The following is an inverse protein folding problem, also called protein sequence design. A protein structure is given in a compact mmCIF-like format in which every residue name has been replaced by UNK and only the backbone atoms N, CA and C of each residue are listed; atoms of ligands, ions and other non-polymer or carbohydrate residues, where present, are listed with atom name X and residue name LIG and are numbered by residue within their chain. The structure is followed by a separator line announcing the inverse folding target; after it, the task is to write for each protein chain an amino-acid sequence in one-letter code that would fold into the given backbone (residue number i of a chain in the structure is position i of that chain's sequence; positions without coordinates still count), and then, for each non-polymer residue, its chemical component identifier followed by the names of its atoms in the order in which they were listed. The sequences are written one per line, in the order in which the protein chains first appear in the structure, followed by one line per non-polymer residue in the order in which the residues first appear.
data_IF_418747691355
#
_entry.id   IF_418747691355
#
_cell.length_a   1.000
_cell.length_b   1.000
_cell.length_c   1.000
_cell.angle_alpha   90.00
_cell.angle_beta   90.00
_cell.angle_gamma   90.00
#
_symmetry.space_group_name_H-M   'P 1'
#
loop_
_entity.id
_entity.type
_entity.pdbx_description
1 polymer ?
#
# COMPACT_ATOMS: atom_id res chain seq x y z
N UNK A 1 15.46 -12.14 -2.74
CA UNK A 1 15.52 -10.35 -2.57
C UNK A 1 14.25 -10.45 -1.22
N UNK A 2 14.33 -9.42 -0.54
CA UNK A 2 12.51 -9.26 0.43
C UNK A 2 12.23 -8.55 -0.36
N UNK A 3 10.83 -7.97 -0.13
CA UNK A 3 10.09 -7.03 -0.81
C UNK A 3 9.87 -6.23 0.27
N UNK A 4 10.03 -4.63 -0.36
CA UNK A 4 9.93 -3.81 0.45
C UNK A 4 8.42 -2.83 0.42
N UNK A 5 8.15 -3.06 1.76
CA UNK A 5 7.01 -2.29 2.45
C UNK A 5 7.14 -1.41 3.05
N UNK A 6 5.98 0.01 2.72
CA UNK A 6 5.70 0.89 3.25
C UNK A 6 4.30 1.18 4.43
N UNK A 7 3.99 0.84 5.38
CA UNK A 7 2.99 1.14 6.20
C UNK A 7 2.67 2.26 6.56
N UNK A 8 1.23 3.15 6.18
CA UNK A 8 0.86 4.00 6.44
C UNK A 8 -0.09 3.56 7.37
N UNK A 9 -0.35 3.93 8.78
CA UNK A 9 -0.74 3.71 9.54
C UNK A 9 -0.78 4.17 11.38
N UNK A 10 -2.09 5.56 11.69
CA UNK A 10 -1.12 6.39 12.34
C UNK A 10 -1.85 6.27 13.55
N UNK A 11 -2.31 4.63 14.46
CA UNK A 11 -2.39 4.02 15.50
C UNK A 11 -1.06 3.35 15.62
N UNK A 12 -0.42 3.78 16.76
CA UNK A 12 0.78 3.56 16.82
C UNK A 12 0.83 1.79 17.14
N UNK A 13 0.18 1.67 17.41
CA UNK A 13 -0.14 -0.44 18.11
C UNK A 13 -0.31 -0.98 16.54
N UNK A 14 -1.17 -0.63 16.33
CA UNK A 14 -1.83 -1.30 14.74
C UNK A 14 -0.41 -1.34 13.98
N UNK A 15 0.38 -0.46 13.86
CA UNK A 15 1.45 -0.20 12.80
C UNK A 15 2.47 -1.53 13.15
N UNK A 16 2.83 -0.97 14.51
CA UNK A 16 4.14 -2.28 15.18
C UNK A 16 3.62 -3.29 14.83
N UNK A 17 2.47 -3.92 15.58
CA UNK A 17 1.67 -5.07 14.67
C UNK A 17 1.90 -5.78 13.62
N UNK A 18 1.37 -4.82 12.85
CA UNK A 18 2.22 -5.16 11.19
C UNK A 18 2.87 -5.33 10.85
N UNK A 19 3.81 -4.65 11.42
CA UNK A 19 5.24 -4.48 11.02
C UNK A 19 6.10 -5.53 11.48
N UNK A 20 5.70 -6.03 12.55
CA UNK A 20 6.36 -7.24 13.50
C UNK A 20 5.65 -8.61 12.55
N UNK A 21 3.93 -8.87 12.06
CA UNK A 21 3.53 -9.88 11.09
C UNK A 21 4.20 -9.70 10.22
N UNK A 22 4.37 -8.44 9.48
CA UNK A 22 4.85 -8.74 7.90
C UNK A 22 6.91 -8.95 7.69
N UNK A 23 7.14 -8.53 9.27
CA UNK A 23 8.70 -8.89 9.07
C UNK A 23 8.91 -10.47 9.31
N UNK A 24 8.01 -11.14 10.57
CA UNK A 24 7.68 -12.47 10.63
C UNK A 24 7.48 -13.48 8.82
N UNK A 25 6.70 -12.64 7.95
CA UNK A 25 6.55 -13.33 6.91
C UNK A 25 7.88 -13.44 5.95
N UNK A 26 8.88 -12.42 6.31
CA UNK A 26 10.05 -12.16 5.13
C UNK A 26 10.01 -11.06 4.26
N UNK A 27 8.67 -9.96 4.79
CA UNK A 27 8.92 -8.79 4.03
C UNK A 27 10.54 -7.79 5.10
N UNK A 28 10.49 -7.10 3.73
CA UNK A 28 11.58 -5.87 4.68
C UNK A 28 10.32 -4.62 4.76
N UNK A 29 10.29 -4.24 6.33
CA UNK A 29 9.38 -2.85 6.18
C UNK A 29 10.44 -1.67 6.54
N UNK A 30 10.24 -0.83 5.35
CA UNK A 30 10.62 0.40 4.94
C UNK A 30 10.56 1.34 6.45
N UNK A 31 9.72 1.20 6.74
CA UNK A 31 9.11 2.52 7.63
C UNK A 31 7.20 2.39 7.86
N UNK A 32 7.24 2.79 9.20
CA UNK A 32 5.59 3.32 9.98
C UNK A 32 5.39 4.78 9.53
N UNK A 33 4.52 5.38 8.87
CA UNK A 33 4.10 6.59 9.21
C UNK A 33 2.88 6.92 9.21
N UNK A 34 2.57 7.99 9.59
CA UNK A 34 1.27 8.22 10.18
C UNK A 34 0.16 8.98 9.16
N UNK A 35 0.89 10.13 8.64
CA UNK A 35 0.17 11.04 7.75
C UNK A 35 0.39 10.65 5.98
N UNK A 36 -0.58 11.24 5.41
CA UNK A 36 -0.34 11.67 4.05
C UNK A 36 0.96 11.77 3.24
N UNK A 37 0.88 12.48 4.07
CA UNK A 37 2.31 13.92 3.38
C UNK A 37 3.15 13.48 3.36
N UNK A 38 3.55 12.16 5.25
CA UNK A 38 4.80 11.34 5.35
C UNK A 38 4.54 10.63 4.50
N UNK A 39 3.26 10.21 4.09
CA UNK A 39 3.94 8.75 3.36
C UNK A 39 3.58 9.10 1.73
N UNK A 40 3.42 9.49 1.17
CA UNK A 40 3.96 10.69 -0.37
C UNK A 40 5.86 10.77 0.06
N UNK A 41 5.83 11.35 0.93
CA UNK A 41 7.45 11.88 1.06
C UNK A 41 8.42 10.50 0.81
N UNK A 42 7.87 9.70 1.85
CA UNK A 42 8.86 8.35 2.13
C UNK A 42 8.93 7.27 1.16
N UNK A 43 7.38 7.37 0.25
CA UNK A 43 6.82 6.56 -1.07
C UNK A 43 8.24 6.99 -2.47
N UNK A 44 8.04 8.24 -2.28
CA UNK A 44 9.04 9.11 -3.88
C UNK A 44 10.47 9.08 -2.96
N UNK A 45 10.85 8.87 -1.62
CA UNK A 45 11.83 8.64 -1.52
C UNK A 45 12.70 7.08 -1.55
N UNK A 46 11.80 6.01 -1.19
CA UNK A 46 12.07 4.67 -0.67
C UNK A 46 11.47 3.69 -2.08
N UNK A 47 10.63 4.49 -2.71
CA UNK A 47 10.43 3.69 -3.62
C UNK A 47 9.90 2.30 -3.27
N UNK A 48 8.83 1.99 -2.72
CA UNK A 48 8.64 0.52 -2.30
C UNK A 48 8.05 -0.31 -3.26
N UNK A 49 7.95 -1.95 -2.87
CA UNK A 49 7.37 -2.50 -3.57
C UNK A 49 5.94 -2.45 -3.95
N UNK A 50 5.17 -1.95 -2.85
CA UNK A 50 3.43 -1.97 -2.21
C UNK A 50 3.76 -1.18 -1.26
N UNK A 51 2.64 -0.37 -0.73
CA UNK A 51 1.95 0.76 0.07
C UNK A 51 1.07 -0.31 1.23
N UNK A 52 0.71 -0.14 2.07
CA UNK A 52 -0.34 -0.66 2.87
C UNK A 52 -0.56 0.57 3.57
N UNK A 53 -1.94 1.06 3.07
CA UNK A 53 -2.46 2.17 3.40
C UNK A 53 -3.79 2.08 4.36
N UNK A 54 -4.03 2.97 5.31
CA UNK A 54 -5.37 3.06 5.77
C UNK A 54 -5.80 4.29 5.43
N UNK A 55 -7.14 3.85 4.90
CA UNK A 55 -7.82 4.94 4.01
C UNK A 55 -8.23 6.08 5.36
N UNK A 56 -8.45 5.77 6.42
CA UNK A 56 -8.32 7.05 7.35
C UNK A 56 -7.18 7.29 8.01
N UNK A 57 -6.65 8.26 7.91
CA UNK A 57 -5.63 8.94 8.58
C UNK A 57 -5.76 10.34 9.42
N UNK A 58 -4.66 10.92 10.15
CA UNK A 58 -4.66 12.04 10.86
C UNK A 58 -4.60 13.57 9.69
N UNK A 59 -4.49 14.45 10.09
CA UNK A 59 -4.24 14.86 9.58
C UNK A 59 -4.62 15.65 8.30
N UNK A 60 -4.72 16.66 7.46
CA UNK A 60 -5.36 16.72 6.21
C UNK A 60 -5.76 16.32 5.64
N UNK A 61 -5.38 15.06 5.27
CA UNK A 61 -4.96 14.32 3.94
C UNK A 61 -5.11 13.16 4.05
N UNK A 62 -6.57 12.83 3.22
CA UNK A 62 -6.83 11.09 3.61
C UNK A 62 -6.18 10.33 2.84
N UNK A 63 -6.28 8.70 3.59
CA UNK A 63 -5.33 7.66 3.00
C UNK A 63 -5.40 8.03 1.23
N UNK A 64 -6.30 7.92 0.97
CA UNK A 64 -7.25 8.10 -0.41
C UNK A 64 -6.27 8.83 -1.58
N UNK A 65 -6.28 10.00 -0.87
CA UNK A 65 -5.73 11.57 -1.66
C UNK A 65 -4.35 11.16 -1.44
N UNK A 66 -3.71 10.70 -0.69
CA UNK A 66 -2.58 10.15 -0.54
C UNK A 66 -1.74 9.55 -1.66
N UNK A 67 -2.81 7.98 -1.82
CA UNK A 67 -2.57 7.11 -2.34
C UNK A 67 -2.64 7.60 -3.85
N UNK A 68 -3.71 8.34 -4.78
CA UNK A 68 -3.16 8.94 -5.77
C UNK A 68 -2.30 9.63 -5.91
N UNK A 69 -1.42 10.60 -5.61
CA UNK A 69 -0.44 11.24 -5.68
C UNK A 69 0.91 9.72 -5.77
N UNK A 70 0.66 8.98 -4.53
CA UNK A 70 1.83 7.87 -4.63
C UNK A 70 1.59 7.27 -5.89
N UNK A 71 0.78 6.64 -6.56
CA UNK A 71 -0.19 5.43 -7.59
C UNK A 71 0.87 6.60 -8.98
N UNK A 72 0.89 7.95 -9.02
CA UNK A 72 1.41 8.57 -10.13
C UNK A 72 2.84 7.71 -10.34
N UNK A 73 3.49 7.46 -8.98
CA UNK A 73 4.92 6.85 -8.57
C UNK A 73 4.86 5.43 -9.41
N UNK A 74 4.06 4.87 -9.68
CA UNK A 74 3.53 3.33 -10.34
C UNK A 74 3.92 2.23 -9.15
N UNK A 75 3.63 2.96 -7.71
CA UNK A 75 4.07 2.52 -6.91
C UNK A 75 2.35 1.60 -5.89
N UNK A 76 2.19 0.41 -6.24
CA UNK A 76 0.77 -0.56 -5.76
C UNK A 76 0.38 -0.16 -4.44
N UNK A 77 -0.76 -0.12 -4.15
CA UNK A 77 -1.13 0.52 -2.81
C UNK A 77 -2.35 -0.51 -2.68
N UNK A 78 -2.42 -1.12 -1.22
CA UNK A 78 -3.18 -2.25 -0.70
C UNK A 78 -3.79 -1.24 0.49
N UNK A 79 -4.99 -1.10 0.71
CA UNK A 79 -5.86 -0.26 1.28
C UNK A 79 -6.26 -1.44 2.73
N UNK A 80 -5.87 -0.76 3.68
CA UNK A 80 -6.54 -1.36 4.94
C UNK A 80 -7.95 -0.57 5.40
N UNK A 81 -9.11 -0.88 5.69
CA UNK A 81 -9.99 -0.72 5.59
C UNK A 81 -11.21 -1.07 7.12
N UNK A 82 -11.49 -0.44 7.37
CA UNK A 82 -12.56 -0.64 8.96
C UNK A 82 -13.95 -0.80 7.68
N UNK A 83 -14.96 -1.57 8.52
CA UNK A 83 -16.29 -1.94 7.92
C UNK A 83 -16.69 -0.77 7.59
N UNK A 84 -16.69 0.30 8.20
CA UNK A 84 -17.33 1.82 7.90
C UNK A 84 -16.92 2.07 6.69
N UNK A 85 -15.65 1.44 6.61
CA UNK A 85 -15.18 3.04 5.48
C UNK A 85 -15.10 1.92 3.70
N UNK A 86 -16.10 1.12 3.84
CA UNK A 86 -16.58 0.22 2.29
C UNK A 86 -17.03 1.57 1.45
N UNK A 87 -18.18 2.04 2.29
CA UNK A 87 -18.26 3.16 1.02
C UNK A 87 -17.62 4.38 0.47
N UNK A 88 -16.40 4.96 1.90
CA UNK A 88 -16.06 5.64 0.95
C UNK A 88 -15.07 5.53 -0.25
N UNK A 89 -14.48 3.54 0.30
CA UNK A 89 -13.75 3.35 -0.86
C UNK A 89 -14.55 3.01 -2.47
N UNK A 90 -16.32 2.64 -1.78
CA UNK A 90 -16.86 2.20 -3.16
C UNK A 90 -17.19 3.46 -4.01
N UNK A 91 -16.97 4.61 -3.21
CA UNK A 91 -17.35 5.72 -4.11
C UNK A 91 -15.93 6.63 -5.07
N UNK A 92 -14.63 6.46 -4.08
CA UNK A 92 -13.35 6.64 -4.51
C UNK A 92 -12.85 6.70 -5.65
N UNK A 93 -13.08 4.83 -6.30
CA UNK A 93 -12.72 4.74 -7.49
C UNK A 93 -11.07 5.14 -7.62
N UNK A 94 -10.66 4.82 -6.58
CA UNK A 94 -9.12 4.69 -6.79
C UNK A 94 -8.34 4.12 -7.79
N UNK A 95 -7.42 4.89 -8.43
CA UNK A 95 -6.28 4.56 -9.33
C UNK A 95 -5.37 4.03 -8.72
N UNK A 96 -4.71 2.94 -9.22
CA UNK A 96 -3.35 2.10 -8.58
C UNK A 96 -3.69 1.52 -7.40
N UNK A 97 -4.92 0.87 -6.79
CA UNK A 97 -5.50 0.27 -5.84
C UNK A 97 -5.17 -1.14 -6.65
N UNK A 98 -4.41 -2.42 -6.00
CA UNK A 98 -4.57 -3.48 -6.52
C UNK A 98 -5.11 -4.85 -5.62
N UNK A 99 -5.52 -3.71 -3.90
CA UNK A 99 -6.40 -4.76 -3.51
C UNK A 99 -7.01 -3.59 -1.92
N UNK A 100 -7.49 -4.33 -1.28
CA UNK A 100 -8.34 -3.66 0.04
C UNK A 100 -8.18 -5.28 1.14
N UNK A 101 -7.76 -4.91 2.94
CA UNK A 101 -8.11 -5.94 3.33
C UNK A 101 -8.47 -5.24 4.40
N UNK A 102 -9.81 -5.85 5.07
CA UNK A 102 -11.12 -5.25 5.86
C UNK A 102 -10.09 -5.62 7.46
N UNK A 103 -10.38 -4.53 8.37
CA UNK A 103 -9.42 -5.05 9.80
C UNK A 103 -10.81 -5.97 10.71
N UNK A 104 -11.08 -6.33 11.37
CA UNK A 104 -9.28 -7.32 11.65
C UNK A 104 -8.83 -8.11 10.86
N UNK A 105 -7.39 -7.61 10.36
CA UNK A 105 -7.13 -8.46 8.97
C UNK A 105 -6.02 -10.06 9.51
N UNK A 106 -6.99 -10.93 8.65
CA UNK A 106 -6.00 -12.32 8.83
C UNK A 106 -4.68 -12.28 7.97
N UNK A 107 -3.49 -12.72 9.18
CA UNK A 107 -2.29 -12.82 8.41
C UNK A 107 -1.97 -13.48 7.45
N UNK A 108 -3.05 -14.07 6.88
CA UNK A 108 -2.52 -15.41 5.52
C UNK A 108 -3.24 -14.36 4.56
N UNK A 109 -4.53 -13.80 4.53
CA UNK A 109 -4.90 -12.86 3.56
C UNK A 109 -4.28 -11.70 3.52
N UNK A 110 -3.97 -11.35 3.84
CA UNK A 110 -3.02 -9.76 3.90
C UNK A 110 -1.72 -10.54 3.34
N UNK A 111 -0.87 -11.88 3.81
CA UNK A 111 -0.06 -11.95 2.66
C UNK A 111 0.04 -12.36 1.25
N UNK A 112 -1.49 -13.10 1.07
CA UNK A 112 -1.44 -13.41 -0.25
C UNK A 112 -2.17 -12.08 -0.67
N UNK A 113 -2.69 -11.35 -0.21
CA UNK A 113 -3.06 -9.82 -1.19
C UNK A 113 -2.20 -9.07 -1.50
N UNK A 114 -0.68 -9.33 -0.68
CA UNK A 114 0.12 -8.39 -1.30
C UNK A 114 1.58 -9.38 -2.31
N UNK A 115 1.34 -10.58 -1.85
CA UNK A 115 2.20 -11.05 -3.24
C UNK A 115 1.35 -11.06 -4.00
N UNK A 116 0.23 -11.20 -4.17
CA UNK A 116 -0.50 -10.66 -6.17
C UNK A 116 -0.25 -9.81 -5.79
N UNK A 117 -0.80 -8.75 -5.52
CA UNK A 117 -0.26 -7.35 -5.63
C UNK A 117 1.11 -6.72 -6.23
N UNK A 118 2.03 -7.39 -5.23
CA UNK A 118 3.41 -7.20 -6.13
C UNK A 118 3.54 -8.08 -7.77
N UNK A 119 2.83 -9.10 -7.54
CA UNK A 119 3.34 -10.06 -8.85
C UNK A 119 2.31 -9.10 -9.74
N UNK A 120 1.20 -8.71 -9.77
CA UNK A 120 0.61 -7.75 -11.13
C UNK A 120 1.07 -6.94 -11.89
N UNK A 121 2.06 -5.86 -10.54
CA UNK A 121 2.37 -4.72 -10.56
C UNK A 121 3.53 -5.37 -11.36
N UNK A 122 4.42 -6.25 -11.04
CA UNK A 122 5.51 -6.55 -11.83
C UNK A 122 4.99 -6.95 -13.42
N UNK A 123 3.76 -7.40 -13.88
CA UNK A 123 3.61 -7.94 -15.01
C UNK A 123 3.65 -7.23 -15.68
N UNK A 124 2.33 -5.72 -14.81
CA UNK A 124 2.63 -4.62 -15.16
C UNK A 124 3.81 -3.69 -15.95
N UNK A 125 4.79 -3.82 -15.16
CA UNK A 125 5.87 -3.00 -15.37
C UNK A 125 6.52 -3.49 -16.51
N UNK A 126 6.44 -5.22 -16.57
CA UNK A 126 7.08 -5.63 -17.75
C UNK A 126 6.26 -4.99 -18.98
N UNK A 127 4.73 -5.47 -19.19
CA UNK A 127 4.12 -4.95 -20.45
C UNK A 127 4.45 -3.57 -20.91
N UNK A 128 4.70 -2.79 -19.83
CA UNK A 128 4.74 -1.22 -19.79
C UNK A 128 6.35 -1.05 -21.01
N UNK A 129 7.36 -2.13 -20.25
CA UNK A 129 8.90 -2.31 -20.93
C UNK A 129 8.51 -2.86 -22.16
N UNK A 130 8.09 -3.58 -22.68
CA UNK A 130 7.66 -4.35 -23.90
C UNK A 130 7.38 -3.32 -25.08
N UNK A 131 6.24 -2.48 -24.73
CA UNK A 131 5.08 -1.86 -25.42
C UNK A 131 6.77 -0.12 -25.68
N UNK A 132 7.52 -0.30 -24.48
CA UNK A 132 8.12 0.75 -24.92
C UNK A 132 9.33 0.68 -25.26
N UNK A 133 9.24 -0.67 -25.22
CA UNK A 133 11.18 -1.19 -25.85
C UNK A 133 10.75 -1.50 -27.08
N UNK A 134 9.91 -1.86 -27.53
CA UNK A 134 9.59 -2.20 -28.81
C UNK A 134 9.46 -1.45 -29.81
N UNK A 135 10.58 -1.32 -30.97
CA UNK A 135 10.47 -0.42 -31.59
C UNK A 135 11.03 -1.17 -33.10
#
# INVERSE_FOLDING_TARGET
MKNRILIVEDEAITALDLRFSLEELGYEVIDTVGTGQDAIDMAAETVPDVVLMDIKLKGDMEGIEAAEIISELRIPIVYLTANTDTNTFEKSNVKGSYGFISKPYDINKLDKTLQITIKRAELEADKLNDASGFK
#
